data_IF_419533472613
#
_entry.id   IF_419533472613
#
_cell.length_a   1.000
_cell.length_b   1.000
_cell.length_c   1.000
_cell.angle_alpha   90.00
_cell.angle_beta   90.00
_cell.angle_gamma   90.00
#
_symmetry.space_group_name_H-M   'P 1'
#
loop_
_entity.id
_entity.type
_entity.pdbx_description
1 polymer ?
#
# COMPACT_ATOMS: atom_id res chain seq x y z
N UNK A 1 13.30 -17.47 31.86
CA UNK A 1 13.11 -16.04 32.65
C UNK A 1 12.91 -14.85 32.31
N UNK A 2 12.06 -14.82 30.95
CA UNK A 2 11.87 -13.95 30.76
C UNK A 2 11.30 -12.60 32.08
N UNK A 3 12.35 -11.58 31.92
CA UNK A 3 12.10 -10.49 32.51
C UNK A 3 11.06 -9.77 31.78
N UNK A 4 9.84 -9.34 32.82
CA UNK A 4 8.73 -9.05 32.20
C UNK A 4 9.53 -7.08 32.55
N UNK A 5 8.69 -6.55 31.44
CA UNK A 5 8.94 -5.00 32.03
C UNK A 5 7.78 -4.64 32.33
N UNK A 6 7.48 -4.70 33.26
CA UNK A 6 6.73 -3.74 34.45
C UNK A 6 5.49 -2.83 33.63
N UNK A 7 4.49 -2.73 33.57
CA UNK A 7 3.58 -1.84 32.86
C UNK A 7 3.72 -0.55 33.39
N UNK A 8 4.83 -0.35 34.33
CA UNK A 8 4.86 0.94 34.99
C UNK A 8 5.66 1.99 34.40
N UNK A 9 6.70 1.51 32.85
CA UNK A 9 7.83 1.80 32.31
C UNK A 9 7.31 2.62 31.02
N UNK A 10 5.87 2.38 30.63
CA UNK A 10 5.18 2.97 29.75
C UNK A 10 4.46 4.00 29.77
N UNK A 11 4.17 5.28 30.88
CA UNK A 11 3.43 6.22 31.26
C UNK A 11 4.71 7.41 30.64
N UNK A 12 4.79 7.45 29.28
CA UNK A 12 4.82 8.66 28.71
C UNK A 12 4.09 9.25 28.78
N UNK A 13 4.19 10.52 29.74
CA UNK A 13 2.98 11.56 29.79
C UNK A 13 2.22 12.08 28.68
N UNK A 14 0.66 11.34 28.14
CA UNK A 14 -0.17 11.70 27.12
C UNK A 14 -0.15 12.89 26.69
N UNK A 15 0.10 13.43 27.50
CA UNK A 15 0.31 15.47 27.47
C UNK A 15 1.67 15.26 26.73
N UNK A 16 2.71 14.87 26.43
CA UNK A 16 3.36 15.15 25.60
C UNK A 16 3.75 14.47 23.97
N UNK A 17 2.52 13.97 23.76
CA UNK A 17 2.14 13.08 22.52
C UNK A 17 1.77 14.25 21.54
N UNK A 18 2.48 14.65 20.52
CA UNK A 18 2.05 15.14 19.39
C UNK A 18 0.14 15.31 18.82
N UNK A 19 -0.34 16.16 18.68
CA UNK A 19 -1.93 16.23 18.31
C UNK A 19 -2.23 15.49 17.26
N UNK A 20 -1.00 15.78 16.30
CA UNK A 20 -1.13 14.33 15.27
C UNK A 20 -1.01 12.43 15.52
N UNK A 21 -0.94 12.60 16.81
CA UNK A 21 -0.80 10.59 16.91
C UNK A 21 -2.40 11.12 18.33
N UNK A 22 -3.20 10.17 17.71
CA UNK A 22 -4.60 10.35 18.16
C UNK A 22 -4.57 8.62 18.82
N UNK A 23 -5.03 8.32 19.70
CA UNK A 23 -4.87 7.76 20.83
C UNK A 23 -6.37 7.07 21.23
N UNK A 24 -6.61 5.52 20.50
CA UNK A 24 -8.00 5.03 21.27
C UNK A 24 -8.09 3.75 22.20
N UNK A 25 -6.59 3.27 22.48
CA UNK A 25 -6.23 1.98 23.12
C UNK A 25 -4.47 2.48 23.94
N UNK A 26 -4.63 1.86 24.84
CA UNK A 26 -3.29 2.32 25.48
C UNK A 26 -2.16 1.27 24.58
N UNK A 27 -2.33 0.27 24.05
CA UNK A 27 -1.38 -0.35 23.37
C UNK A 27 -0.77 0.17 22.37
N UNK A 28 -1.34 1.09 21.76
CA UNK A 28 -0.96 2.41 20.54
C UNK A 28 0.41 2.95 21.08
N UNK A 29 0.55 3.13 22.72
CA UNK A 29 1.56 4.00 22.96
C UNK A 29 3.29 3.06 22.85
N UNK A 30 3.01 1.53 22.76
CA UNK A 30 3.94 0.80 22.55
C UNK A 30 4.59 1.37 20.92
N UNK A 31 3.62 1.35 20.28
CA UNK A 31 3.99 1.62 18.92
C UNK A 31 4.48 2.90 18.58
N UNK A 32 4.17 3.80 19.26
CA UNK A 32 4.44 5.71 19.39
C UNK A 32 5.86 5.35 19.77
N UNK A 33 6.44 4.72 20.93
CA UNK A 33 7.52 5.18 21.77
C UNK A 33 7.18 6.24 22.69
N UNK A 34 8.47 6.75 23.13
CA UNK A 34 8.59 7.73 23.65
C UNK A 34 8.71 9.17 23.52
N UNK A 35 8.76 8.98 21.95
CA UNK A 35 8.83 10.72 21.29
C UNK A 35 8.85 10.30 19.89
N UNK A 36 7.12 10.18 19.60
CA UNK A 36 6.59 10.12 18.25
C UNK A 36 6.96 11.30 17.57
N UNK A 37 7.18 11.73 16.69
CA UNK A 37 7.28 12.68 15.46
C UNK A 37 6.83 12.46 14.63
N UNK A 38 5.80 13.76 13.83
CA UNK A 38 5.86 13.63 12.41
C UNK A 38 6.46 14.77 12.00
N UNK A 39 7.20 14.53 10.36
CA UNK A 39 8.01 16.41 10.01
C UNK A 39 7.65 15.68 8.08
N UNK A 40 7.28 16.74 7.82
CA UNK A 40 7.04 17.10 6.24
C UNK A 40 8.57 16.90 5.84
N UNK A 41 8.81 15.91 4.87
CA UNK A 41 10.69 16.00 3.89
C UNK A 41 10.62 16.56 2.67
N UNK A 42 9.53 16.70 1.82
CA UNK A 42 9.20 16.74 0.57
C UNK A 42 7.85 17.20 0.17
N UNK A 43 7.65 18.71 -0.33
CA UNK A 43 6.40 19.47 -0.87
C UNK A 43 6.63 19.20 -2.39
N UNK A 44 6.03 19.30 -3.12
CA UNK A 44 6.08 19.72 -4.21
C UNK A 44 4.50 19.93 -5.24
N UNK A 45 3.81 21.05 -5.67
CA UNK A 45 2.93 21.92 -5.82
C UNK A 45 2.61 21.60 -7.52
N UNK A 46 3.41 21.21 -8.68
CA UNK A 46 3.49 20.94 -10.10
C UNK A 46 2.76 20.05 -10.13
N UNK A 47 2.74 18.79 -9.58
CA UNK A 47 1.92 17.56 -9.43
C UNK A 47 1.49 16.51 -7.98
N UNK A 48 0.50 16.00 -8.21
CA UNK A 48 0.17 14.77 -7.03
C UNK A 48 1.43 13.88 -6.31
N UNK A 49 3.01 13.98 -6.79
CA UNK A 49 3.82 12.80 -6.56
C UNK A 49 3.84 12.00 -5.57
N UNK A 50 3.55 12.00 -4.80
CA UNK A 50 3.62 11.05 -3.74
C UNK A 50 1.50 10.26 -3.16
N UNK A 51 1.22 9.63 -4.05
CA UNK A 51 -0.12 9.14 -3.69
C UNK A 51 0.29 7.73 -3.11
N UNK A 52 0.47 6.64 -4.69
CA UNK A 52 0.56 5.10 -4.35
C UNK A 52 1.97 4.60 -4.28
N UNK A 53 2.22 3.25 -3.92
CA UNK A 53 3.26 2.18 -4.47
C UNK A 53 4.40 2.69 -3.38
N UNK A 54 4.08 3.36 -2.06
CA UNK A 54 5.33 3.66 -1.16
C UNK A 54 6.41 2.44 -0.86
N UNK A 55 7.72 2.43 -1.85
CA UNK A 55 8.33 1.37 -1.75
C UNK A 55 9.75 1.62 -1.26
N UNK A 56 10.07 1.50 0.30
CA UNK A 56 11.04 1.24 0.31
C UNK A 56 12.29 0.49 -0.24
N UNK A 57 13.96 1.19 -0.61
CA UNK A 57 14.87 0.30 -1.00
C UNK A 57 15.81 0.68 0.42
N UNK A 58 15.96 -0.84 1.17
CA UNK A 58 16.28 -0.43 2.18
C UNK A 58 18.18 -0.27 2.37
N UNK A 59 18.98 -0.92 0.69
CA UNK A 59 19.80 -0.94 0.64
C UNK A 59 20.96 0.21 -0.11
N UNK A 60 19.98 1.31 -0.95
CA UNK A 60 20.28 2.54 -1.54
C UNK A 60 19.87 4.03 -0.47
N UNK A 61 19.07 3.57 0.97
CA UNK A 61 18.05 4.32 1.75
C UNK A 61 17.07 5.30 0.31
N UNK A 62 16.57 4.83 -0.27
CA UNK A 62 15.67 5.62 -1.32
C UNK A 62 13.68 4.63 -1.22
N UNK A 63 13.64 5.90 -1.64
CA UNK A 63 11.98 5.59 -1.68
C UNK A 63 11.23 5.73 -3.05
N UNK A 64 11.14 4.69 -3.65
CA UNK A 64 9.81 4.94 -4.49
C UNK A 64 8.44 5.53 -4.68
N UNK A 65 7.50 5.78 -5.32
CA UNK A 65 6.41 6.16 -4.73
C UNK A 65 5.50 6.55 -6.63
N UNK A 66 4.33 6.33 -6.77
CA UNK A 66 3.59 6.45 -8.02
C UNK A 66 3.03 7.93 -7.77
N UNK A 67 2.65 9.12 -8.68
CA UNK A 67 2.01 9.93 -7.93
C UNK A 67 0.20 9.85 -8.57
N UNK A 68 -0.44 10.51 -7.94
CA UNK A 68 -2.19 9.83 -8.91
C UNK A 68 -1.93 10.73 -10.24
N UNK A 69 -3.17 9.87 -10.70
CA UNK A 69 -3.43 10.63 -12.35
C UNK A 69 -3.71 11.70 -12.04
N UNK A 70 -3.40 12.80 -12.67
CA UNK A 70 -3.04 14.13 -13.06
C UNK A 70 -3.33 14.11 -14.81
N UNK A 71 -3.74 15.15 -15.35
CA UNK A 71 -2.96 16.09 -16.66
C UNK A 71 -1.60 16.31 -16.32
N UNK A 72 -1.26 16.07 -17.33
CA UNK A 72 0.65 16.48 -17.99
C UNK A 72 0.17 17.57 -18.07
N UNK A 73 0.95 18.95 -17.64
CA UNK A 73 0.80 20.27 -18.54
C UNK A 73 1.00 20.70 -20.03
N UNK A 74 2.41 19.38 -20.12
CA UNK A 74 2.93 19.80 -21.43
C UNK A 74 2.32 18.63 -22.24
N UNK A 75 2.40 17.79 -22.13
CA UNK A 75 1.99 16.83 -23.26
C UNK A 75 -0.01 16.68 -23.25
N UNK A 76 -0.89 16.98 -22.23
CA UNK A 76 -1.76 17.51 -22.11
C UNK A 76 -2.84 15.84 -21.86
N UNK A 77 -2.45 15.41 -21.65
CA UNK A 77 -2.52 13.87 -21.39
C UNK A 77 -2.74 13.14 -19.92
N UNK A 78 -3.81 12.45 -19.76
CA UNK A 78 -3.10 11.75 -18.72
C UNK A 78 -2.71 10.96 -17.99
N UNK A 79 -1.60 10.75 -17.29
CA UNK A 79 -0.29 10.19 -16.24
C UNK A 79 -0.30 9.77 -15.32
N UNK A 80 0.31 8.97 -15.07
CA UNK A 80 1.37 8.82 -13.72
C UNK A 80 2.78 8.70 -13.46
N UNK A 81 3.41 9.14 -12.44
CA UNK A 81 4.50 9.23 -12.91
C UNK A 81 5.55 8.86 -11.65
N UNK A 82 6.44 8.20 -11.37
CA UNK A 82 7.52 7.44 -10.48
C UNK A 82 8.73 8.57 -10.26
N UNK A 83 8.37 8.84 -8.86
CA UNK A 83 8.88 9.60 -8.00
C UNK A 83 10.14 8.81 -7.10
N UNK A 84 11.49 8.94 -7.33
CA UNK A 84 12.36 8.21 -6.75
C UNK A 84 12.76 9.30 -5.50
N UNK A 85 13.13 8.96 -4.13
CA UNK A 85 13.52 10.22 -3.09
C UNK A 85 14.49 9.44 -2.90
N UNK A 86 15.49 10.04 -2.74
CA UNK A 86 16.83 9.98 -1.40
C UNK A 86 16.55 10.41 0.02
N UNK A 87 16.24 9.76 0.62
CA UNK A 87 15.88 9.72 2.48
C UNK A 87 16.76 10.38 3.00
N UNK A 88 17.90 9.58 2.85
CA UNK A 88 19.63 10.10 3.59
C UNK A 88 20.35 11.13 2.92
N UNK A 89 19.78 12.14 1.87
CA UNK A 89 20.07 13.12 1.60
C UNK A 89 19.68 14.46 2.64
N UNK A 90 20.43 15.18 2.36
CA UNK A 90 20.23 16.48 3.23
C UNK A 90 20.37 18.06 2.35
N UNK A 91 19.85 18.42 1.96
CA UNK A 91 18.71 18.28 1.79
C UNK A 91 18.11 17.05 1.67
N UNK A 92 16.41 16.57 1.71
CA UNK A 92 16.26 15.02 0.87
C UNK A 92 16.34 15.58 -0.82
N UNK A 93 16.21 14.99 -1.37
CA UNK A 93 16.54 15.13 -3.25
C UNK A 93 15.51 13.75 -3.42
N UNK A 94 14.32 14.47 -4.49
CA UNK A 94 13.51 13.47 -5.68
C UNK A 94 13.99 13.87 -6.96
N UNK A 95 13.77 12.50 -8.06
CA UNK A 95 14.10 12.66 -9.30
C UNK A 95 12.66 12.06 -9.92
N UNK A 96 12.72 12.53 -11.17
CA UNK A 96 11.79 11.72 -11.69
C UNK A 96 12.06 10.65 -12.53
N UNK A 97 11.02 9.57 -13.00
CA UNK A 97 11.80 7.98 -12.99
C UNK A 97 11.31 8.23 -14.78
N UNK A 98 11.74 7.74 -15.33
CA UNK A 98 11.35 7.80 -16.84
C UNK A 98 10.94 6.61 -17.17
N UNK A 99 9.49 5.37 -16.55
CA UNK A 99 9.57 3.97 -16.79
C UNK A 99 8.50 3.83 -18.32
N UNK A 100 8.70 2.58 -18.86
CA UNK A 100 7.79 2.18 -19.43
C UNK A 100 6.49 1.58 -19.38
N UNK A 101 6.33 1.61 -17.82
CA UNK A 101 5.38 0.71 -17.19
C UNK A 101 3.94 1.77 -17.07
N UNK A 102 2.84 1.33 -18.10
CA UNK A 102 1.71 2.63 -18.06
C UNK A 102 0.68 2.53 -17.14
N UNK A 103 0.98 3.59 -16.78
CA UNK A 103 0.51 4.13 -15.61
C UNK A 103 0.69 3.00 -14.24
N UNK A 104 1.72 3.65 -13.47
CA UNK A 104 1.89 2.45 -12.32
C UNK A 104 1.23 2.72 -11.24
N UNK A 105 0.70 1.94 -10.84
CA UNK A 105 -0.13 2.50 -8.87
C UNK A 105 0.89 1.86 -8.28
N UNK A 106 0.27 0.73 -7.58
CA UNK A 106 1.01 0.15 -6.50
C UNK A 106 2.05 -0.90 -6.84
N UNK A 107 3.40 -1.04 -5.59
CA UNK A 107 4.36 -2.00 -5.73
C UNK A 107 4.98 -2.58 -4.75
N UNK A 108 5.68 -3.14 -4.78
CA UNK A 108 6.47 -4.00 -3.59
C UNK A 108 8.17 -4.05 -3.82
N UNK A 109 8.96 -3.97 -3.33
CA UNK A 109 10.16 -4.10 -3.10
C UNK A 109 10.41 -6.23 -3.70
N UNK A 110 11.15 -6.13 -4.57
CA UNK A 110 11.57 -7.58 -5.16
C UNK A 110 12.80 -7.75 -5.53
N UNK A 111 13.54 -8.18 -4.59
CA UNK A 111 14.95 -8.92 -4.77
C UNK A 111 15.55 -7.52 -5.15
N UNK A 112 16.30 -7.75 -6.51
CA UNK A 112 17.46 -6.47 -7.21
C UNK A 112 16.48 -4.89 -7.84
N UNK A 113 14.73 -4.64 -7.60
CA UNK A 113 14.33 -3.63 -8.47
C UNK A 113 12.79 -3.83 -7.17
N UNK A 114 11.62 -3.63 -8.34
CA UNK A 114 10.67 -3.24 -7.39
C UNK A 114 9.44 -4.11 -8.32
N UNK A 115 8.39 -4.93 -8.05
CA UNK A 115 7.38 -5.37 -8.45
C UNK A 115 6.64 -4.31 -8.71
N UNK A 116 5.51 -3.80 -9.87
CA UNK A 116 4.49 -2.81 -9.77
C UNK A 116 3.84 -3.73 -10.14
N UNK A 117 2.19 -3.00 -9.91
CA UNK A 117 1.01 -2.73 -10.75
C UNK A 117 1.42 -1.74 -11.55
N UNK A 118 1.14 -2.37 -12.71
CA UNK A 118 0.42 -0.98 -13.72
C UNK A 118 -1.15 -1.59 -14.32
N UNK A 119 -2.11 -0.15 -14.39
CA UNK A 119 -3.00 0.02 -14.65
C UNK A 119 -2.89 -0.26 -16.13
N UNK A 120 -2.06 -0.01 -17.05
CA UNK A 120 -2.88 -0.10 -18.56
C UNK A 120 -3.28 1.52 -19.00
N UNK A 121 -3.48 1.60 -20.55
CA UNK A 121 -3.93 2.72 -20.82
C UNK A 121 -5.12 2.64 -21.99
N UNK A 122 -5.62 2.82 -22.63
CA UNK A 122 -6.53 2.93 -23.91
C UNK A 122 -5.72 1.92 -24.68
N UNK A 123 -4.22 1.44 -24.93
CA UNK A 123 -3.48 1.34 -26.24
C UNK A 123 -2.87 0.23 -25.40
N UNK A 124 -1.81 0.00 -24.33
CA UNK A 124 -1.63 -0.76 -23.74
C UNK A 124 -1.59 -0.86 -22.53
N UNK A 125 -1.35 -2.29 -22.35
CA UNK A 125 -1.74 -3.89 -21.39
C UNK A 125 -1.14 -3.56 -20.06
N UNK A 126 -2.36 -3.43 -19.10
CA UNK A 126 -1.56 -3.35 -17.93
C UNK A 126 -0.71 -4.78 -17.30
N UNK A 127 -0.98 -4.61 -15.65
CA UNK A 127 -0.27 -6.15 -15.24
C UNK A 127 0.95 -5.54 -14.51
N UNK A 128 1.80 -6.60 -14.01
CA UNK A 128 2.64 -6.64 -13.37
C UNK A 128 3.92 -6.91 -14.02
N UNK A 129 4.69 -5.89 -13.98
CA UNK A 129 6.06 -5.29 -14.35
C UNK A 129 7.34 -5.36 -13.28
N UNK A 130 8.18 -6.11 -13.45
CA UNK A 130 9.34 -5.83 -12.98
C UNK A 130 10.46 -4.70 -13.32
N UNK A 131 11.00 -3.96 -12.39
CA UNK A 131 11.40 -2.78 -12.54
C UNK A 131 12.89 -2.46 -11.91
N UNK A 132 14.04 -2.52 -12.54
CA UNK A 132 15.56 -2.20 -11.40
C UNK A 132 15.41 -0.54 -10.85
N UNK A 133 15.95 -0.90 -9.40
CA UNK A 133 15.75 -0.17 -8.53
C UNK A 133 17.00 0.87 -8.90
N UNK A 134 18.14 0.74 -9.74
CA UNK A 134 19.12 1.31 -9.78
C UNK A 134 18.76 1.67 -11.57
N UNK A 135 19.49 3.13 -11.94
CA UNK A 135 19.50 3.60 -13.46
C UNK A 135 20.48 2.63 -14.40
N UNK A 136 19.30 2.02 -15.62
CA UNK A 136 18.45 2.77 -16.56
C UNK A 136 17.12 2.36 -15.95
N UNK A 137 16.96 1.99 -14.74
CA UNK A 137 15.48 1.54 -14.64
C UNK A 137 14.15 0.61 -15.57
N UNK A 138 15.34 -0.21 -16.05
CA UNK A 138 14.38 -0.96 -17.10
C UNK A 138 13.59 -1.40 -16.41
N UNK A 139 12.34 -1.89 -17.54
CA UNK A 139 11.14 -2.58 -16.91
C UNK A 139 11.07 -3.71 -17.79
N UNK A 140 10.07 -4.83 -16.95
CA UNK A 140 9.81 -6.13 -18.14
C UNK A 140 8.07 -6.10 -17.56
N UNK A 141 7.52 -6.60 -18.26
CA UNK A 141 6.27 -7.31 -18.24
C UNK A 141 6.43 -8.59 -17.79
N UNK A 142 5.81 -9.39 -16.71
CA UNK A 142 5.67 -10.29 -16.12
C UNK A 142 4.47 -11.03 -16.07
N UNK A 143 3.49 -10.47 -16.45
CA UNK A 143 1.75 -11.07 -16.60
C UNK A 143 1.20 -9.58 -16.91
N UNK A 144 0.05 -9.42 -18.17
CA UNK A 144 -0.56 -8.14 -18.70
C UNK A 144 -2.06 -8.73 -18.65
N UNK A 145 -2.21 -10.51 -18.18
CA UNK A 145 -3.58 -11.19 -19.17
C UNK A 145 -3.82 -12.30 -17.68
N UNK A 146 -5.57 -12.68 -17.89
CA UNK A 146 -5.86 -13.80 -17.06
C UNK A 146 -6.36 -14.99 -18.51
N UNK A 147 -5.71 -15.66 -18.92
CA UNK A 147 -5.92 -16.55 -19.98
C UNK A 147 -6.71 -16.16 -21.58
N UNK A 148 -5.36 -14.90 -21.82
CA UNK A 148 -6.28 -14.05 -23.21
C UNK A 148 -6.58 -12.88 -22.61
N UNK A 149 -7.32 -12.66 -21.49
CA UNK A 149 -8.50 -11.81 -21.01
C UNK A 149 -7.71 -10.62 -20.19
N UNK A 150 -7.35 -9.47 -20.84
CA UNK A 150 -6.51 -8.67 -20.15
C UNK A 150 -7.11 -8.16 -18.43
N UNK A 151 -5.94 -7.80 -17.74
CA UNK A 151 -6.36 -7.57 -16.48
C UNK A 151 -6.89 -5.77 -16.48
N UNK A 152 -7.97 -5.80 -15.56
CA UNK A 152 -8.95 -4.58 -15.78
C UNK A 152 -7.89 -3.34 -15.60
N UNK A 153 -7.22 -3.10 -14.35
CA UNK A 153 -6.24 -1.87 -13.81
C UNK A 153 -5.36 -2.68 -12.41
N UNK A 154 -4.58 -3.22 -12.40
CA UNK A 154 -3.56 -3.92 -11.39
C UNK A 154 -3.64 -3.00 -10.48
N UNK A 155 -3.68 -2.79 -9.39
CA UNK A 155 -3.94 -1.69 -7.98
C UNK A 155 -2.91 -2.21 -7.16
N UNK A 156 -2.73 -3.29 -6.43
CA UNK A 156 -1.38 -3.20 -5.53
C UNK A 156 -1.15 -4.85 -5.07
N UNK A 157 -0.16 -5.27 -5.03
CA UNK A 157 0.59 -6.39 -4.97
C UNK A 157 1.60 -6.97 -3.56
N UNK A 158 1.78 -7.76 -3.85
CA UNK A 158 2.54 -8.69 -2.38
C UNK A 158 3.36 -9.99 -2.84
N UNK A 159 4.52 -9.63 -2.49
CA UNK A 159 5.47 -10.55 -2.81
C UNK A 159 5.02 -12.22 -1.76
N UNK A 160 4.40 -13.25 -1.64
CA UNK A 160 4.61 -14.32 -0.45
C UNK A 160 5.98 -14.77 -0.46
N UNK A 161 6.10 -15.57 0.63
CA UNK A 161 7.49 -16.67 1.35
C UNK A 161 7.82 -17.13 0.45
N UNK A 162 7.24 -17.96 -0.60
CA UNK A 162 6.83 -18.82 -2.05
C UNK A 162 7.67 -18.19 -3.08
N UNK A 163 7.54 -16.80 -2.94
CA UNK A 163 7.80 -16.12 -4.21
C UNK A 163 6.88 -16.00 -5.55
N UNK A 164 5.69 -16.61 -4.76
CA UNK A 164 4.30 -16.29 -5.63
C UNK A 164 3.87 -14.78 -5.75
N UNK A 165 3.66 -13.82 -6.48
CA UNK A 165 2.83 -12.45 -6.37
C UNK A 165 1.50 -12.61 -6.33
N UNK A 166 0.89 -11.91 -5.22
CA UNK A 166 -0.46 -11.43 -4.98
C UNK A 166 -0.72 -9.92 -5.19
N UNK A 167 -2.38 -10.13 -6.04
CA UNK A 167 -2.52 -8.80 -6.39
C UNK A 167 -4.12 -8.71 -6.58
N UNK A 168 -4.39 -7.42 -6.59
CA UNK A 168 -6.21 -7.19 -6.32
C UNK A 168 -6.16 -6.13 -7.89
N UNK A 169 -6.82 -6.64 -9.11
CA UNK A 169 -7.51 -6.41 -10.28
C UNK A 169 -8.70 -5.54 -10.69
N UNK A 170 -9.16 -4.21 -9.55
CA UNK A 170 -9.99 -3.53 -9.72
C UNK A 170 -10.11 -2.71 -10.72
N UNK A 171 -11.13 -1.96 -11.03
CA UNK A 171 -11.39 -1.60 -12.56
C UNK A 171 -11.41 0.52 -12.20
N UNK A 172 -10.24 0.81 -11.34
CA UNK A 172 -10.18 2.56 -11.01
C UNK A 172 -9.86 3.02 -12.65
N UNK A 173 -9.21 2.17 -13.32
CA UNK A 173 -8.98 3.22 -14.24
C UNK A 173 -9.63 3.35 -15.39
N UNK A 174 -10.78 2.51 -15.60
CA UNK A 174 -11.67 2.26 -16.52
C UNK A 174 -12.82 3.60 -15.73
N UNK A 175 -12.73 3.41 -14.88
CA UNK A 175 -13.91 4.77 -14.21
C UNK A 175 -13.10 5.79 -13.92
N UNK A 176 -12.12 5.77 -14.56
CA UNK A 176 -10.81 7.24 -14.67
C UNK A 176 -10.92 7.45 -15.59
N UNK A 177 -12.01 6.78 -17.00
CA UNK A 177 -11.70 7.32 -18.51
C UNK A 177 -10.63 6.65 -19.08
N UNK A 178 -9.54 6.07 -18.75
CA UNK A 178 -8.04 6.16 -19.09
C UNK A 178 -7.32 4.44 -19.48
N UNK A 179 -8.66 3.88 -19.32
CA UNK A 179 -8.69 1.97 -19.53
C UNK A 179 -9.88 1.92 -20.34
N UNK A 180 -9.85 1.21 -21.05
CA UNK A 180 -11.03 0.18 -21.92
C UNK A 180 -12.28 -0.42 -21.01
N UNK A 181 -13.44 -0.69 -20.93
CA UNK A 181 -14.33 -1.51 -20.64
C UNK A 181 -13.23 -2.91 -19.82
N UNK A 182 -13.49 -3.01 -18.49
CA UNK A 182 -13.09 -4.46 -18.05
C UNK A 182 -13.39 -5.52 -18.77
N UNK A 183 -12.86 -6.35 -18.98
CA UNK A 183 -12.93 -8.02 -19.56
C UNK A 183 -13.17 -9.12 -18.13
N UNK A 184 -12.93 -8.57 -16.81
CA UNK A 184 -12.67 -9.13 -16.05
C UNK A 184 -13.56 -8.49 -14.83
N UNK A 185 -14.20 -9.74 -13.73
CA UNK A 185 -14.55 -8.97 -12.34
C UNK A 185 -13.67 -8.74 -11.50
N UNK A 186 -13.98 -7.50 -10.44
CA UNK A 186 -13.21 -7.01 -9.74
C UNK A 186 -12.48 -8.87 -8.51
N UNK A 187 -11.21 -8.90 -8.99
CA UNK A 187 -10.70 -10.23 -8.17
C UNK A 187 -9.10 -10.04 -7.72
N UNK A 188 -8.98 -11.24 -6.87
CA UNK A 188 -7.28 -11.21 -6.43
C UNK A 188 -7.30 -11.97 -6.80
N UNK A 189 -5.58 -12.06 -7.81
CA UNK A 189 -5.44 -13.39 -8.15
C UNK A 189 -3.64 -13.72 -7.56
N UNK A 190 -3.25 -14.68 -7.47
CA UNK A 190 -1.71 -15.51 -7.39
C UNK A 190 -1.64 -15.56 -8.41
N UNK A 191 -0.49 -15.48 -8.63
CA UNK A 191 0.73 -15.68 -10.22
C UNK A 191 2.24 -16.31 -9.20
N UNK A 192 2.34 -17.08 -10.14
CA UNK A 192 3.31 -17.77 -9.90
C UNK A 192 4.90 -17.54 -11.13
N UNK A 193 5.66 -16.54 -10.46
CA UNK A 193 6.72 -16.13 -11.65
C UNK A 193 7.71 -17.62 -12.31
N UNK A 194 7.73 -18.47 -11.52
CA UNK A 194 8.42 -20.13 -11.97
C UNK A 194 7.32 -20.81 -12.73
N UNK A 195 6.36 -21.00 -12.71
CA UNK A 195 5.46 -21.85 -13.27
C UNK A 195 4.78 -21.22 -14.11
N UNK A 196 4.77 -19.89 -14.28
CA UNK A 196 4.13 -18.85 -14.88
C UNK A 196 2.28 -19.01 -14.71
N UNK A 197 2.02 -19.79 -14.26
CA UNK A 197 0.65 -20.19 -13.49
C UNK A 197 -0.37 -18.71 -12.93
N UNK A 198 -0.76 -18.62 -13.21
CA UNK A 198 -2.28 -17.60 -12.85
C UNK A 198 -3.32 -17.96 -11.92
N UNK A 199 -4.01 -17.62 -11.31
CA UNK A 199 -5.18 -18.21 -10.84
C UNK A 199 -6.34 -17.00 -10.05
N UNK A 200 -7.70 -17.05 -9.78
CA UNK A 200 -8.28 -15.92 -8.87
C UNK A 200 -8.06 -17.13 -7.37
N UNK A 201 -7.72 -16.27 -6.12
CA UNK A 201 -7.68 -17.15 -5.54
C UNK A 201 -8.58 -16.27 -4.20
N UNK A 202 -9.34 -15.48 -4.99
CA UNK A 202 -10.65 -14.44 -4.22
C UNK A 202 -11.24 -13.66 -4.73
N UNK A 203 -12.46 -13.40 -4.45
CA UNK A 203 -13.59 -12.69 -5.28
C UNK A 203 -14.27 -12.13 -4.61
N UNK A 204 -15.69 -11.59 -4.60
CA UNK A 204 -16.87 -11.12 -3.99
C UNK A 204 -16.74 -9.39 -3.62
N UNK A 205 -15.61 -8.98 -3.84
CA UNK A 205 -15.29 -7.85 -3.59
C UNK A 205 -15.83 -6.62 -4.53
N UNK A 206 -16.46 -5.25 -3.63
CA UNK A 206 -16.35 -4.26 -4.40
C UNK A 206 -15.68 -3.46 -5.43
N UNK A 207 -14.22 -3.19 -4.68
CA UNK A 207 -13.20 -3.06 -4.94
C UNK A 207 -11.99 -3.49 -4.42
N UNK A 208 -11.39 -4.54 -4.62
CA UNK A 208 -10.26 -4.90 -3.87
C UNK A 208 -9.06 -3.59 -4.58
N UNK A 209 -8.36 -3.18 -3.12
CA UNK A 209 -7.32 -2.45 -3.52
C UNK A 209 -5.82 -2.56 -2.81
N UNK A 210 -5.64 -2.34 -1.45
CA UNK A 210 -4.48 -2.95 -0.29
C UNK A 210 -4.65 -3.64 -0.28
N UNK A 211 -3.20 -4.82 -0.49
CA UNK A 211 -3.14 -6.70 0.14
C UNK A 211 -1.94 -6.70 0.94
N UNK A 212 -1.88 -7.53 2.34
CA UNK A 212 -1.22 -7.53 3.24
C UNK A 212 -1.26 -8.69 3.78
N UNK A 213 0.01 -9.57 3.86
CA UNK A 213 0.16 -10.63 4.99
C UNK A 213 0.16 -10.12 6.37
N UNK A 214 -0.22 -11.32 7.13
CA UNK A 214 -0.19 -11.13 8.68
C UNK A 214 1.51 -11.79 8.78
N UNK A 215 2.32 -11.24 9.66
CA UNK A 215 3.81 -11.82 9.75
C UNK A 215 4.09 -13.48 9.44
N UNK A 216 3.46 -14.09 9.76
CA UNK A 216 3.15 -15.79 9.49
C UNK A 216 2.67 -16.21 8.23
N UNK A 217 2.42 -15.54 7.61
CA UNK A 217 1.40 -15.58 6.79
C UNK A 217 0.04 -16.63 6.66
N UNK A 218 -0.15 -16.58 7.81
CA UNK A 218 -1.48 -17.43 7.74
C UNK A 218 -2.50 -16.73 7.74
N UNK A 219 -2.81 -15.16 7.70
CA UNK A 219 -3.90 -14.04 7.25
C UNK A 219 -3.30 -13.25 5.99
N UNK A 220 -4.22 -13.28 5.24
CA UNK A 220 -4.24 -12.42 3.92
C UNK A 220 -5.42 -10.90 4.89
N UNK A 221 -5.07 -9.67 4.73
CA UNK A 221 -5.97 -8.53 4.58
C UNK A 221 -5.84 -8.21 3.27
N UNK A 222 -7.05 -7.97 3.01
CA UNK A 222 -7.47 -7.26 1.65
C UNK A 222 -8.81 -5.97 1.66
N UNK A 223 -8.04 -4.63 1.77
CA UNK A 223 -9.44 -3.66 1.50
C UNK A 223 -10.25 -3.93 0.55
N UNK A 224 -11.33 -3.48 0.55
CA UNK A 224 -12.54 -3.01 0.12
C UNK A 224 -13.11 -1.33 -0.24
N UNK A 225 -12.33 -0.56 -1.55
CA UNK A 225 -13.10 0.83 -1.31
C UNK A 225 -13.88 1.08 -1.91
N UNK A 226 -15.03 0.21 -2.37
CA UNK A 226 -16.08 0.67 -3.53
C UNK A 226 -17.14 1.44 -3.20
N UNK A 227 -16.63 2.35 -1.69
CA UNK A 227 -17.62 3.64 -1.25
C UNK A 227 -16.97 4.61 -2.49
N UNK A 228 -15.99 3.95 -2.77
CA UNK A 228 -15.14 5.20 -4.06
C UNK A 228 -15.95 4.91 -5.38
N UNK A 229 -16.79 5.28 -5.98
CA UNK A 229 -17.37 5.00 -6.88
C UNK A 229 -16.61 5.30 -8.15
N UNK A 230 -15.71 6.65 -8.14
CA UNK A 230 -14.90 7.37 -9.31
C UNK A 230 -15.23 8.62 -9.56
N UNK A 231 -14.43 9.79 -10.00
CA UNK A 231 -14.84 11.04 -10.35
C UNK A 231 -15.02 11.78 -9.14
N UNK A 232 -14.78 11.60 -7.91
CA UNK A 232 -14.80 11.79 -6.44
C UNK A 232 -16.06 11.60 -5.77
N UNK A 233 -16.72 11.02 -6.34
CA UNK A 233 -18.13 10.61 -5.90
C UNK A 233 -17.57 9.23 -5.26
N UNK A 234 -18.97 9.53 -4.12
CA UNK A 234 -18.88 8.70 -2.91
C UNK A 234 -20.21 7.61 -2.82
N UNK A 235 -20.28 6.24 -2.17
CA UNK A 235 -21.88 6.05 -2.20
C UNK A 235 -21.40 4.86 -0.59
N UNK A 236 -21.88 5.27 0.49
CA UNK A 236 -22.12 4.97 1.88
C UNK A 236 -22.78 3.98 2.11
N UNK A 237 -23.13 3.06 0.90
CA UNK A 237 -23.82 1.63 1.11
C UNK A 237 -22.90 0.76 0.96
N UNK A 238 -21.72 1.25 -0.23
CA UNK A 238 -20.78 0.09 -0.61
C UNK A 238 -19.89 0.60 0.03
N UNK A 239 -19.13 -1.30 0.49
CA UNK A 239 -17.88 -1.22 1.08
C UNK A 239 -16.66 -0.59 0.92
N UNK A 240 -16.28 -0.33 2.42
CA UNK A 240 -15.32 0.48 2.84
C UNK A 240 -14.07 -0.26 3.70
N UNK A 241 -14.26 -1.49 3.80
CA UNK A 241 -14.11 -2.45 4.57
C UNK A 241 -12.68 -3.31 4.32
N UNK A 242 -11.99 -3.56 5.23
CA UNK A 242 -10.75 -4.36 5.25
C UNK A 242 -11.24 -5.92 5.59
N UNK A 243 -11.42 -6.26 5.06
CA UNK A 243 -11.76 -8.10 5.19
C UNK A 243 -10.13 -8.95 5.38
N UNK A 244 -10.50 -10.07 6.23
CA UNK A 244 -9.09 -11.12 6.71
C UNK A 244 -9.34 -12.38 5.98
N UNK A 245 -8.60 -13.15 5.71
CA UNK A 245 -8.93 -14.22 4.82
C UNK A 245 -7.89 -15.31 5.65
N UNK A 246 -8.14 -16.92 5.74
CA UNK A 246 -7.19 -17.52 6.21
C UNK A 246 -6.42 -18.09 4.91
N UNK A 247 -4.93 -18.09 4.91
CA UNK A 247 -4.38 -18.73 3.85
C UNK A 247 -4.39 -19.79 4.45
N UNK A 248 -4.24 -20.60 4.00
CA UNK A 248 -4.81 -22.67 4.04
C UNK A 248 -4.36 -23.56 2.67
N UNK A 249 -3.19 -24.43 2.75
CA UNK A 249 -2.92 -25.06 2.28
C UNK A 249 -3.72 -26.32 1.87
N UNK A 250 -4.59 -26.32 0.44
CA UNK A 250 -5.28 -27.45 0.11
C UNK A 250 -5.25 -28.22 -1.20
N UNK A 251 -5.29 -29.56 -1.29
CA UNK A 251 -4.33 -30.03 -2.66
C UNK A 251 -3.05 -29.55 -3.30
N UNK A 252 -2.33 -29.04 -2.03
CA UNK A 252 -0.82 -28.54 -2.37
C UNK A 252 -1.16 -27.63 -2.96
N UNK A 253 -1.96 -26.36 -3.09
CA UNK A 253 -1.86 -25.09 -3.33
C UNK A 253 -2.48 -24.46 -2.15
N UNK A 254 -1.79 -23.20 -1.92
CA UNK A 254 -2.71 -22.01 -1.23
C UNK A 254 -4.21 -21.69 -1.49
N UNK A 255 -4.68 -21.82 -0.32
CA UNK A 255 -6.08 -20.76 -0.79
C UNK A 255 -6.68 -19.66 0.16
N UNK A 256 -7.58 -18.55 -0.18
CA UNK A 256 -7.93 -17.98 0.63
C UNK A 256 -9.11 -18.31 1.31
N UNK A 257 -9.31 -18.72 2.66
CA UNK A 257 -10.51 -19.33 3.33
C UNK A 257 -10.98 -18.32 4.38
N UNK A 258 -12.19 -18.91 4.84
CA UNK A 258 -12.80 -18.08 5.75
C UNK A 258 -12.79 -16.42 5.97
N UNK A 259 -13.31 -16.32 4.68
CA UNK A 259 -13.74 -14.58 4.63
C UNK A 259 -13.53 -13.72 6.00
N UNK A 260 -13.61 -12.86 6.84
CA UNK A 260 -14.51 -12.10 7.58
C UNK A 260 -13.86 -10.98 7.43
N UNK A 261 -14.96 -9.74 7.94
CA UNK A 261 -14.90 -8.92 8.68
C UNK A 261 -13.94 -8.78 9.41
N UNK A 262 -12.17 -7.41 9.06
CA UNK A 262 -11.40 -7.55 9.63
C UNK A 262 -11.97 -5.95 10.61
N UNK A 263 -11.50 -4.71 9.45
CA UNK A 263 -12.03 -3.78 9.93
C UNK A 263 -12.39 -2.49 9.16
N UNK A 264 -13.21 -1.47 9.35
CA UNK A 264 -13.73 -0.23 9.01
C UNK A 264 -13.18 0.84 9.10
N UNK A 265 -12.47 1.27 9.00
CA UNK A 265 -12.29 2.80 9.09
C UNK A 265 -13.18 3.83 9.74
N UNK A 266 -12.93 5.10 10.47
CA UNK A 266 -14.61 6.07 10.82
C UNK A 266 -14.49 6.80 9.93
N UNK A 267 -13.34 6.82 8.94
CA UNK A 267 -13.61 8.18 8.20
C UNK A 267 -12.92 7.80 6.58
N UNK A 268 -13.68 7.97 5.69
CA UNK A 268 -13.30 7.67 4.58
C UNK A 268 -13.23 5.68 4.03
N UNK A 269 -12.24 5.62 3.09
CA UNK A 269 -11.71 4.05 2.22
C UNK A 269 -10.50 3.62 2.99
N UNK A 270 -10.16 2.14 3.71
CA UNK A 270 -8.95 1.98 4.32
C UNK A 270 -8.14 1.74 2.40
N UNK A 271 -7.31 2.19 2.30
CA UNK A 271 -6.76 2.07 0.88
C UNK A 271 -5.46 1.20 0.66
N UNK A 272 -4.12 1.54 1.05
CA UNK A 272 -3.23 0.86 1.09
C UNK A 272 -3.06 0.23 2.78
N UNK A 273 -3.12 -1.19 2.62
CA UNK A 273 -2.09 -1.69 3.74
C UNK A 273 -1.24 -2.34 3.92
N UNK A 274 -0.60 -2.34 5.32
CA UNK A 274 0.89 -2.62 5.66
C UNK A 274 0.29 -3.27 7.18
N UNK A 275 1.21 -4.37 7.23
CA UNK A 275 1.12 -4.94 8.48
C UNK A 275 2.55 -4.91 9.02
N UNK A 276 2.69 -4.80 10.83
CA UNK A 276 4.10 -4.88 11.01
C UNK A 276 4.51 -6.04 12.09
N UNK A 277 5.64 -6.06 12.31
CA UNK A 277 6.05 -7.57 13.08
C UNK A 277 5.53 -8.49 14.17
N UNK A 278 4.54 -7.53 14.80
CA UNK A 278 3.54 -8.00 16.15
C UNK A 278 2.30 -7.88 15.23
N UNK A 279 1.83 -8.04 14.25
CA UNK A 279 0.74 -8.37 13.18
C UNK A 279 -0.10 -7.30 13.67
N UNK A 280 -0.06 -6.09 14.16
CA UNK A 280 -0.97 -4.84 13.68
C UNK A 280 -1.42 -3.77 12.28
N UNK A 281 -2.23 -4.08 11.61
CA UNK A 281 -2.12 -3.90 10.38
C UNK A 281 -2.78 -2.44 10.50
N UNK A 282 -1.85 -1.78 9.71
CA UNK A 282 -2.32 -0.15 9.59
C UNK A 282 -2.99 0.01 7.79
N UNK A 283 -3.83 1.20 7.96
CA UNK A 283 -4.07 1.17 6.49
C UNK A 283 -4.12 2.82 6.02
N UNK A 284 -4.21 3.44 4.76
CA UNK A 284 -4.26 4.51 4.46
C UNK A 284 -5.79 5.23 4.38
N UNK A 285 -6.36 6.03 5.17
CA UNK A 285 -7.76 6.48 5.34
C UNK A 285 -7.38 7.84 4.94
N UNK A 286 -8.84 7.67 5.37
CA UNK A 286 -8.91 9.43 4.34
C UNK A 286 -8.51 10.52 5.52
N UNK A 287 -8.60 10.20 7.33
CA UNK A 287 -7.59 11.59 8.20
C UNK A 287 -5.89 10.91 9.02
N UNK A 288 -5.45 9.60 7.76
CA UNK A 288 -4.22 9.43 7.91
C UNK A 288 -3.90 8.31 7.81
N UNK A 289 -2.96 7.54 8.75
CA UNK A 289 -2.59 5.99 9.30
C UNK A 289 -3.59 5.88 9.90
N UNK A 290 -4.50 4.88 9.78
CA UNK A 290 -5.39 3.75 11.12
C UNK A 290 -4.83 2.47 11.39
N UNK A 291 -4.56 2.57 12.66
CA UNK A 291 -3.83 1.06 12.63
C UNK A 291 -4.58 0.90 13.94
N UNK A 292 -5.14 -0.57 13.28
CA UNK A 292 -5.54 -1.90 14.39
C UNK A 292 -4.71 -2.92 14.77
N UNK A 293 -4.97 -3.38 16.17
CA UNK A 293 -4.48 -4.59 16.52
C UNK A 293 -4.95 -6.24 15.60
N UNK A 294 -4.04 -6.82 15.86
CA UNK A 294 -4.47 -8.16 14.98
C UNK A 294 -5.46 -8.58 15.53
N UNK A 295 -6.45 -8.63 16.15
CA UNK A 295 -7.87 -8.31 16.26
C UNK A 295 -8.60 -7.45 15.98
N UNK A 296 -8.52 -6.43 14.97
CA UNK A 296 -9.32 -5.71 14.55
C UNK A 296 -9.36 -4.70 15.20
N UNK A 297 -9.65 -4.38 16.73
CA UNK A 297 -9.39 -3.33 17.69
C UNK A 297 -8.59 -2.01 17.31
N UNK A 298 -9.20 -0.79 16.77
CA UNK A 298 -8.59 0.46 16.84
C UNK A 298 -7.78 0.49 17.46
N UNK A 299 -6.28 0.71 17.54
CA UNK A 299 -5.29 0.75 18.40
C UNK A 299 -5.12 2.97 18.23
N UNK A 300 -5.05 3.16 17.44
CA UNK A 300 -4.77 4.68 16.98
C UNK A 300 -4.82 5.52 15.90
N UNK A 301 -4.90 7.07 15.56
CA UNK A 301 -4.24 7.35 14.24
C UNK A 301 -3.27 8.42 14.52
N UNK A 302 -2.05 7.88 13.26
CA UNK A 302 -1.18 9.13 12.82
C UNK A 302 -2.20 10.26 12.01
N UNK A 303 -2.48 11.33 12.33
CA UNK A 303 -3.77 11.86 11.74
C UNK A 303 -2.64 12.82 10.74
N UNK A 304 -3.29 12.91 9.42
CA UNK A 304 -2.64 13.88 8.17
C UNK A 304 -3.92 14.35 7.82
N UNK A 305 -3.97 15.33 7.33
CA UNK A 305 -4.63 16.59 6.84
C UNK A 305 -5.16 16.29 5.34
N UNK A 306 -5.76 15.99 4.89
CA UNK A 306 -6.56 15.12 3.68
C UNK A 306 -5.85 14.15 3.45
N UNK A 307 -5.95 12.89 4.41
CA UNK A 307 -5.17 11.42 4.89
C UNK A 307 -4.21 11.24 4.28
N UNK A 308 -4.34 9.74 3.46
CA UNK A 308 -3.06 8.92 2.80
C UNK A 308 -3.73 7.80 2.48
N UNK A 309 -3.30 7.48 0.86
CA UNK A 309 -3.92 6.48 0.07
C UNK A 309 -2.77 5.21 0.82
N UNK A 310 -0.87 5.57 0.75
CA UNK A 310 0.00 4.74 0.90
C UNK A 310 0.69 5.10 1.70
N UNK A 311 1.59 4.51 2.02
CA UNK A 311 2.68 4.80 3.57
C UNK A 311 4.09 3.33 3.40
N UNK A 312 4.97 3.40 3.89
CA UNK A 312 5.84 2.07 3.86
C UNK A 312 6.59 2.73 5.14
N UNK A 313 7.20 1.25 5.66
CA UNK A 313 7.54 1.40 6.93
C UNK A 313 9.05 1.64 5.99
N UNK A 314 10.12 2.40 7.00
CA UNK A 314 11.65 2.39 6.90
C UNK A 314 12.37 2.02 7.72
N UNK A 315 13.50 2.35 8.38
CA UNK A 315 14.41 1.73 9.18
C UNK A 315 13.81 2.08 10.25
N UNK A 316 14.30 1.57 12.04
CA UNK A 316 14.71 2.53 13.09
C UNK A 316 12.90 2.86 13.35
N UNK A 317 11.86 2.54 13.21
CA UNK A 317 10.54 2.83 13.05
C UNK A 317 10.34 4.35 12.27
N UNK A 318 10.93 4.22 11.47
CA UNK A 318 10.47 5.55 10.50
C UNK A 318 9.15 4.77 9.85
N UNK A 319 8.25 5.88 9.36
CA UNK A 319 7.24 5.25 8.36
C UNK A 319 7.12 6.48 7.66
N UNK A 320 7.23 6.39 6.07
CA UNK A 320 7.18 7.68 5.04
C UNK A 320 5.84 7.51 4.78
N UNK A 321 5.12 8.43 4.47
CA UNK A 321 3.83 8.86 4.21
C UNK A 321 3.29 9.52 3.32
N UNK A 322 2.64 9.26 2.18
CA UNK A 322 1.90 9.73 1.17
C UNK A 322 0.69 10.72 1.24
N UNK A 323 0.85 11.93 0.55
CA UNK A 323 -0.20 12.65 1.02
C UNK A 323 -0.42 13.79 -0.51
N UNK A 324 -0.46 13.47 -1.55
CA UNK A 324 -0.74 13.57 -2.82
C UNK A 324 0.43 14.89 -3.00
N UNK A 325 0.55 15.66 -2.98
CA UNK A 325 1.99 16.90 -3.06
C UNK A 325 2.64 16.85 -1.58
N UNK A 326 2.53 16.01 -0.92
CA UNK A 326 3.61 16.33 0.24
C UNK A 326 4.41 14.59 0.66
N UNK A 327 5.23 14.39 1.16
CA UNK A 327 6.13 13.32 1.89
C UNK A 327 6.23 13.83 3.18
N UNK A 328 5.50 12.79 3.96
CA UNK A 328 6.25 12.84 5.71
C UNK A 328 6.77 11.84 6.08
N UNK A 329 7.22 12.01 7.24
CA UNK A 329 8.36 10.92 7.55
C UNK A 329 7.17 10.45 9.41
N UNK A 330 7.02 10.11 10.07
CA UNK A 330 6.44 9.69 11.13
C UNK A 330 7.53 9.08 12.02
N UNK A 331 8.24 9.02 13.04
CA UNK A 331 9.09 8.37 14.01
C UNK A 331 8.17 7.92 14.88
N UNK A 332 8.38 6.44 14.62
CA UNK A 332 7.35 5.65 16.30
C UNK A 332 8.58 4.81 16.87
N UNK A 333 8.00 4.32 17.53
CA UNK A 333 9.30 3.13 18.15
C UNK A 333 10.09 2.40 17.30
N UNK A 334 11.69 2.74 17.72
CA UNK A 334 12.65 2.29 16.83
C UNK A 334 12.59 0.47 16.86
N UNK A 335 11.92 0.07 17.36
CA UNK A 335 11.44 -1.71 17.19
C UNK A 335 10.24 -1.72 15.98
N UNK A 336 9.43 -0.78 16.02
CA UNK A 336 8.45 -0.79 14.56
C UNK A 336 9.26 -1.08 13.80
N UNK A 337 8.92 -2.32 13.38
CA UNK A 337 9.30 -2.55 11.44
C UNK A 337 8.17 -3.26 10.67
N UNK A 338 7.66 -3.02 9.23
CA UNK A 338 7.05 -3.76 8.77
C UNK A 338 7.43 -5.26 8.48
N UNK A 339 6.50 -6.31 7.68
CA UNK A 339 6.32 -7.53 7.38
C UNK A 339 6.79 -7.40 5.84
N UNK A 340 7.03 -6.11 4.93
CA UNK A 340 7.64 -5.90 3.63
C UNK A 340 8.74 -5.57 3.20
N UNK A 341 9.70 -6.06 4.08
CA UNK A 341 11.31 -5.20 4.32
C UNK A 341 11.81 -6.71 3.66
#
# INVERSE_FOLDING_TARGET
MVTGISHASLQANASTIPSNFSIYNADFLHILGSAPKLELLLENDDFPFAHEASVYIPSTDSLFMSSNLFVDPITNKSTIRVTKVNVSAHPVTAEIINTTIPLPNGGVNNGNGILWAGQGTLNETGGLFQMSATAPYKSELITGDYYGREFNSVNDVVVARDGAYWFTDPIYAWKQGVRPKPQLPNQVYRYDPVTKDVRVVADGFGRPNGISFSPDQKTMYISDTAETIGGGTTDLLLPATIYAFDVTTIHGQPFLTNRRVFAMPGDGIPDGIKVDQNGNVYAGCKDGVNVWSAGGILLGKILIKNGTSNFSFGRNGRMFILNENKLFAAQLNRTVHGTLF
#
